data_IF_179024929180
#
_entry.id   IF_179024929180
#
_cell.length_a   1.000
_cell.length_b   1.000
_cell.length_c   1.000
_cell.angle_alpha   90.00
_cell.angle_beta   90.00
_cell.angle_gamma   90.00
#
_symmetry.space_group_name_H-M   'P 1'
#
loop_
_entity.id
_entity.type
_entity.pdbx_description
1 polymer ?
#
# COMPACT_ATOMS: atom_id res chain seq x y z
N UNK A 1 -9.87 -3.85 -10.27
CA UNK A 1 -9.30 -3.63 -9.07
C UNK A 1 -10.57 -3.19 -8.07
N UNK A 2 -10.75 -4.04 -7.08
CA UNK A 2 -12.01 -3.77 -6.26
C UNK A 2 -11.83 -2.81 -5.11
N UNK A 3 -12.25 -2.23 -4.51
CA UNK A 3 -11.96 -1.91 -2.83
C UNK A 3 -11.40 -3.09 -2.41
N UNK A 4 -12.16 -4.10 -2.29
CA UNK A 4 -11.50 -5.46 -1.58
C UNK A 4 -9.91 -5.87 -1.85
N UNK A 5 -9.82 -5.65 -3.53
CA UNK A 5 -8.37 -5.84 -3.75
C UNK A 5 -7.32 -4.79 -3.05
N UNK A 6 -7.64 -3.76 -3.01
CA UNK A 6 -6.92 -2.48 -2.23
C UNK A 6 -6.82 -2.75 -1.01
N UNK A 7 -8.16 -3.30 -0.44
CA UNK A 7 -7.91 -3.35 1.27
C UNK A 7 -7.20 -4.46 1.08
N UNK A 8 -7.22 -5.21 1.03
CA UNK A 8 -6.20 -6.71 0.58
C UNK A 8 -5.07 -6.24 1.09
N UNK A 9 -4.69 -5.83 -0.38
CA UNK A 9 -3.23 -5.28 -0.15
C UNK A 9 -3.11 -4.41 0.85
N UNK A 10 -3.21 -3.45 1.62
CA UNK A 10 -3.16 -2.19 2.58
C UNK A 10 -2.58 -3.10 3.48
N UNK A 11 -3.76 -3.83 4.05
CA UNK A 11 -3.93 -4.39 5.11
C UNK A 11 -3.25 -5.54 5.64
N UNK A 12 -2.26 -5.93 4.22
CA UNK A 12 -1.05 -7.57 4.26
C UNK A 12 0.08 -7.13 3.22
N UNK A 13 0.81 -5.90 3.28
CA UNK A 13 1.42 -5.47 2.63
C UNK A 13 2.30 -6.45 2.56
N UNK A 14 3.71 -7.45 1.68
CA UNK A 14 4.75 -7.61 1.28
C UNK A 14 5.72 -6.56 1.92
N UNK A 15 5.61 -5.57 1.81
CA UNK A 15 6.76 -4.15 1.58
C UNK A 15 5.56 -3.09 2.18
N UNK A 16 6.18 -2.66 3.11
CA UNK A 16 5.53 -1.29 3.46
C UNK A 16 6.69 -0.13 4.15
N UNK A 17 6.50 1.03 3.75
CA UNK A 17 7.51 1.99 4.37
C UNK A 17 7.21 3.86 3.73
N UNK A 18 7.59 4.25 4.71
CA UNK A 18 6.98 6.34 4.87
C UNK A 18 7.33 6.68 3.50
N UNK A 19 6.49 7.61 2.88
CA UNK A 19 6.67 8.24 1.47
C UNK A 19 7.82 9.49 1.77
N UNK A 20 7.98 10.19 3.05
CA UNK A 20 8.13 11.21 3.69
C UNK A 20 7.66 11.34 5.03
N UNK A 21 7.65 12.53 5.54
CA UNK A 21 7.66 12.33 7.26
C UNK A 21 6.55 13.33 7.63
N UNK A 22 5.95 13.30 6.34
CA UNK A 22 3.99 14.36 7.12
C UNK A 22 3.17 14.02 8.06
N UNK A 23 2.28 14.65 8.32
CA UNK A 23 1.39 13.97 9.31
C UNK A 23 -0.01 14.74 8.08
N UNK A 24 -0.78 14.13 8.06
CA UNK A 24 -0.63 11.83 8.29
C UNK A 24 0.28 11.46 7.07
N UNK A 25 0.84 10.83 7.86
CA UNK A 25 1.83 10.15 7.52
C UNK A 25 1.76 9.42 6.22
N UNK A 26 2.45 9.27 5.11
CA UNK A 26 2.34 8.68 3.91
C UNK A 26 3.01 7.11 3.60
N UNK A 27 2.04 6.57 3.66
CA UNK A 27 2.79 5.26 3.64
C UNK A 27 2.99 4.48 2.03
N UNK A 28 3.69 4.07 1.49
CA UNK A 28 4.18 3.24 0.16
C UNK A 28 3.04 1.77 0.95
N UNK A 29 2.49 1.09 0.08
CA UNK A 29 2.43 -0.52 0.90
C UNK A 29 2.73 -1.35 -0.72
N UNK A 30 3.16 -2.14 -0.89
CA UNK A 30 3.16 -3.22 -1.79
C UNK A 30 3.20 -4.61 -1.68
N UNK A 31 1.76 -5.43 -2.04
CA UNK A 31 1.31 -6.53 -2.15
C UNK A 31 0.47 -7.23 -2.59
N UNK A 32 -0.11 -8.37 -2.51
CA UNK A 32 -1.25 -9.27 -3.35
C UNK A 32 -2.08 -8.80 -3.08
N UNK A 33 -3.27 -8.55 -3.82
CA UNK A 33 -4.39 -8.28 -4.12
C UNK A 33 -5.25 -9.80 -3.98
N UNK A 34 -6.74 -9.88 -3.89
CA UNK A 34 -7.50 -10.79 -3.85
C UNK A 34 -7.28 -12.21 -5.34
N UNK A 35 -6.11 -11.89 -6.13
CA UNK A 35 -6.46 -12.36 -6.97
C UNK A 35 -5.14 -12.60 -7.57
N UNK A 36 -3.97 -12.54 -6.53
CA UNK A 36 -2.57 -12.66 -6.43
C UNK A 36 -1.82 -11.75 -7.70
N UNK A 37 -2.93 -10.53 -7.84
CA UNK A 37 -2.15 -9.32 -8.36
C UNK A 37 -1.35 -8.72 -7.62
N UNK A 38 0.68 -8.14 -8.06
CA UNK A 38 0.85 -7.40 -7.20
C UNK A 38 0.44 -6.13 -7.67
N UNK A 39 -0.03 -5.40 -6.47
CA UNK A 39 -0.26 -3.99 -6.63
C UNK A 39 0.60 -2.93 -5.53
N UNK A 40 0.42 -1.81 -5.65
CA UNK A 40 0.91 -1.04 -5.03
C UNK A 40 -0.11 0.08 -4.41
N UNK A 41 -0.56 0.52 -3.34
CA UNK A 41 -0.92 1.11 -2.04
C UNK A 41 -0.08 2.43 -1.52
N UNK A 42 -1.06 3.69 -1.65
CA UNK A 42 -0.36 4.46 -0.34
C UNK A 42 -1.68 5.08 0.49
N UNK A 43 -1.17 4.40 1.82
CA UNK A 43 -2.14 4.94 2.58
C UNK A 43 -2.05 5.77 3.74
N UNK A 44 -2.62 6.75 4.01
CA UNK A 44 -2.79 7.81 4.58
C UNK A 44 -2.28 6.98 6.69
N UNK A 45 -1.73 6.87 7.21
CA UNK A 45 -1.38 6.88 8.60
C UNK A 45 -1.92 8.07 9.66
N UNK A 46 -2.81 7.63 10.10
CA UNK A 46 -2.91 9.20 11.14
C UNK A 46 -2.63 8.51 12.58
N UNK A 47 -2.55 10.15 13.33
CA UNK A 47 -2.13 10.00 14.70
C UNK A 47 -2.89 8.78 15.63
N UNK A 48 -4.11 8.67 15.62
CA UNK A 48 -4.97 8.12 15.97
C UNK A 48 -4.85 6.03 15.57
N UNK A 49 -4.05 5.92 14.38
CA UNK A 49 -3.93 4.71 13.87
C UNK A 49 -4.70 4.45 12.75
N UNK A 50 -5.72 5.22 12.57
CA UNK A 50 -7.01 5.11 11.38
C UNK A 50 -5.59 5.66 10.01
N UNK A 51 -6.38 4.39 9.33
CA UNK A 51 -5.70 3.89 8.19
C UNK A 51 -6.73 4.29 6.83
N UNK A 52 -6.27 5.01 5.76
CA UNK A 52 -7.45 5.73 4.47
C UNK A 52 -6.01 4.98 3.44
N UNK A 53 -7.10 4.48 2.62
CA UNK A 53 -6.60 4.67 1.58
C UNK A 53 -6.97 5.50 0.53
N UNK A 54 -5.22 6.04 0.00
CA UNK A 54 -5.51 7.63 -1.19
C UNK A 54 -5.20 6.96 -2.73
N UNK A 55 -4.76 5.95 -2.83
CA UNK A 55 -4.54 5.38 -4.11
C UNK A 55 -3.70 3.89 -3.76
N UNK A 56 -4.30 3.23 -5.36
CA UNK A 56 -4.00 1.78 -5.71
C UNK A 56 -4.07 1.34 -6.90
N UNK A 57 -2.89 1.22 -7.44
CA UNK A 57 -2.32 0.49 -8.94
C UNK A 57 -1.91 -0.41 -9.18
N UNK A 58 -1.57 -1.09 -9.97
CA UNK A 58 -1.03 -2.11 -10.39
C UNK A 58 0.70 -1.84 -10.04
N UNK A 59 1.22 -2.50 -9.24
CA UNK A 59 3.02 -2.46 -8.59
C UNK A 59 3.94 -1.88 -10.06
N UNK A 60 4.41 -1.07 -10.29
CA UNK A 60 5.51 -0.48 -11.10
C UNK A 60 6.10 -1.15 -10.94
N UNK A 61 7.46 -1.97 -12.27
CA UNK A 61 8.71 -2.49 -11.77
C UNK A 61 9.92 -2.14 -11.39
N UNK A 62 9.91 -1.15 -10.78
CA UNK A 62 10.75 -0.29 -9.80
C UNK A 62 10.90 -0.89 -8.67
N UNK A 63 9.83 -1.05 -7.83
CA UNK A 63 9.28 -1.73 -6.50
C UNK A 63 9.80 -3.43 -6.50
N UNK A 64 9.77 -3.76 -7.47
CA UNK A 64 9.93 -5.29 -7.81
C UNK A 64 10.97 -5.76 -6.96
N UNK A 65 12.15 -4.69 -6.61
CA UNK A 65 13.24 -4.83 -5.76
C UNK A 65 12.92 -4.82 -4.49
N UNK A 66 12.02 -4.26 -4.27
CA UNK A 66 11.72 -4.39 -2.82
C UNK A 66 11.20 -5.47 -2.12
N UNK A 67 10.76 -6.66 -2.66
CA UNK A 67 10.86 -8.14 -2.56
C UNK A 67 11.60 -9.04 -2.12
N UNK A 68 13.08 -8.15 -2.29
CA UNK A 68 13.87 -9.58 -2.07
C UNK A 68 13.94 -9.96 -0.09
#
# INVERSE_FOLDING_TARGET
>A
MSDEDTLATAGNPSVSGPLDDENPQRQLRIGFDTQARLLETVVLVWDDGTEEVIHAMKCRPRYLGLLD
#
